data_IF_383440236970
#
_entry.id   IF_383440236970
#
_cell.length_a   1.000
_cell.length_b   1.000
_cell.length_c   1.000
_cell.angle_alpha   90.00
_cell.angle_beta   90.00
_cell.angle_gamma   90.00
#
_symmetry.space_group_name_H-M   'P 1'
#
loop_
_entity.id
_entity.type
_entity.pdbx_description
1 polymer ?
#
# COMPACT_ATOMS: atom_id res chain seq x y z
N UNK A 1 9.25 15.59 8.14
CA UNK A 1 8.70 14.35 8.67
C UNK A 1 9.82 13.65 8.95
N UNK A 2 9.50 12.45 9.75
CA UNK A 2 10.31 11.64 10.16
C UNK A 2 10.45 10.13 9.92
N UNK A 3 10.37 9.28 9.00
CA UNK A 3 10.22 8.38 8.76
C UNK A 3 10.97 7.05 10.00
N UNK A 4 10.24 6.07 10.22
CA UNK A 4 10.78 4.52 11.05
C UNK A 4 10.16 3.66 10.33
N UNK A 5 11.09 2.45 9.86
CA UNK A 5 10.91 1.48 9.46
C UNK A 5 9.56 0.24 10.12
N UNK A 6 8.90 0.15 10.55
CA UNK A 6 7.69 -1.08 11.04
C UNK A 6 8.23 -2.35 10.70
N UNK A 7 7.81 -2.79 9.32
CA UNK A 7 7.78 -3.47 8.90
C UNK A 7 7.82 -3.50 7.44
N UNK A 8 7.96 -4.71 6.56
CA UNK A 8 8.18 -5.12 5.22
C UNK A 8 7.00 -6.64 5.05
N UNK A 9 6.27 -6.72 4.13
CA UNK A 9 5.48 -7.86 3.63
C UNK A 9 5.80 -7.84 2.37
N UNK A 10 6.15 -8.87 1.54
CA UNK A 10 5.65 -8.69 0.24
C UNK A 10 6.80 -7.70 -0.72
N UNK A 11 5.84 -6.94 -2.05
CA UNK A 11 6.66 -5.71 -1.95
C UNK A 11 6.19 -4.13 -1.10
N UNK A 12 5.73 -4.34 -0.19
CA UNK A 12 5.16 -3.24 1.05
C UNK A 12 6.32 -3.12 2.24
N UNK A 13 6.73 -1.66 1.73
CA UNK A 13 7.65 -1.57 3.03
C UNK A 13 7.11 -0.71 3.69
N UNK A 14 6.52 -0.61 4.89
CA UNK A 14 5.64 -0.10 5.85
C UNK A 14 6.81 0.87 7.08
N UNK A 15 6.53 2.32 6.53
CA UNK A 15 7.12 3.42 7.74
C UNK A 15 6.32 3.92 8.34
N UNK A 16 6.44 4.08 9.89
CA UNK A 16 5.60 4.95 10.65
C UNK A 16 5.79 6.29 10.24
N UNK A 17 5.33 7.19 10.31
CA UNK A 17 5.85 8.78 10.65
C UNK A 17 5.53 9.30 11.39
N UNK A 18 6.36 10.11 11.79
CA UNK A 18 5.98 11.66 12.82
C UNK A 18 5.82 12.68 11.91
N UNK A 19 5.09 13.40 12.27
CA UNK A 19 4.52 14.63 11.62
C UNK A 19 3.45 14.91 11.19
N UNK A 20 3.52 15.84 9.98
CA UNK A 20 2.02 16.04 9.03
C UNK A 20 1.20 15.67 8.09
N UNK A 21 0.26 14.62 7.43
CA UNK A 21 -0.12 14.23 6.63
C UNK A 21 0.37 15.15 5.40
N UNK A 22 1.20 14.74 4.57
CA UNK A 22 1.30 15.19 2.97
C UNK A 22 -0.27 16.22 2.53
N UNK A 23 0.30 17.14 2.11
CA UNK A 23 -0.96 17.38 0.98
C UNK A 23 -1.27 17.37 -0.64
N UNK A 24 -2.26 16.81 -1.67
CA UNK A 24 -2.10 16.95 -2.34
C UNK A 24 -2.40 15.45 -2.60
N UNK A 25 -2.51 14.71 -1.43
CA UNK A 25 -2.75 13.20 -1.70
C UNK A 25 -4.69 13.11 -1.95
N UNK A 26 -4.89 11.81 -2.82
CA UNK A 26 -6.75 11.65 -3.03
C UNK A 26 -6.69 10.01 -2.26
N UNK A 27 -8.31 10.14 -2.67
CA UNK A 27 -8.53 8.75 -1.64
C UNK A 27 -8.21 7.37 -2.39
N UNK A 28 -7.54 6.79 -1.73
CA UNK A 28 -7.37 4.98 -2.08
C UNK A 28 -8.61 4.71 -2.45
N UNK A 29 -9.02 3.55 -3.66
CA UNK A 29 -10.42 3.71 -3.44
C UNK A 29 -10.81 2.49 -3.46
N UNK A 30 -9.59 1.19 -3.63
CA UNK A 30 -9.43 -0.13 -3.95
C UNK A 30 -9.72 -1.07 -2.65
N UNK A 31 -10.70 -1.38 -2.43
CA UNK A 31 -11.23 -2.39 -1.26
C UNK A 31 -11.36 -3.65 -1.52
N UNK A 32 -11.15 -4.54 -0.74
CA UNK A 32 -12.02 -6.19 -0.73
C UNK A 32 -13.44 -5.99 -0.96
N UNK A 33 -13.72 -7.28 -0.83
CA UNK A 33 -15.65 -7.53 -0.72
C UNK A 33 -15.96 -7.30 0.66
N UNK A 34 -15.30 -7.12 1.86
CA UNK A 34 -15.33 -6.98 3.35
C UNK A 34 -15.54 -5.12 3.38
N UNK A 35 -15.07 -4.66 2.28
CA UNK A 35 -14.52 -3.17 2.61
C UNK A 35 -13.30 -2.97 3.17
N UNK A 36 -12.41 -3.67 3.46
CA UNK A 36 -11.10 -3.32 3.73
C UNK A 36 -10.58 -2.91 2.72
N UNK A 37 -9.17 -2.07 2.91
CA UNK A 37 -8.51 -1.37 1.70
C UNK A 37 -7.95 -2.34 1.12
N UNK A 38 -7.27 -2.39 0.31
CA UNK A 38 -6.27 -3.29 -0.47
C UNK A 38 -4.99 -2.11 -0.82
N UNK A 39 -3.96 -2.73 -0.07
CA UNK A 39 -2.76 -1.72 -0.25
C UNK A 39 -2.11 -2.69 -1.60
N UNK A 40 -1.56 -3.60 -1.71
CA UNK A 40 -1.03 -4.35 -2.97
C UNK A 40 -1.28 -5.54 -3.22
N UNK A 41 -1.13 -5.77 -4.78
CA UNK A 41 -1.72 -6.81 -4.93
C UNK A 41 -0.28 -8.09 -4.93
N UNK A 42 -0.04 -9.33 -4.27
CA UNK A 42 0.91 -9.99 -4.85
C UNK A 42 0.89 -10.58 -6.45
N UNK A 43 2.23 -11.58 -6.81
CA UNK A 43 2.53 -11.95 -7.92
C UNK A 43 1.39 -12.67 -7.99
N UNK A 44 1.25 -13.59 -6.80
CA UNK A 44 0.12 -15.11 -6.57
C UNK A 44 -1.27 -14.94 -6.97
N UNK A 45 -1.68 -13.73 -6.75
CA UNK A 45 -2.96 -12.85 -7.06
C UNK A 45 -3.76 -12.94 -5.42
N UNK A 46 -2.90 -13.09 -4.50
CA UNK A 46 -3.11 -12.43 -3.09
C UNK A 46 -3.05 -10.85 -3.25
N UNK A 47 -3.84 -10.45 -1.84
CA UNK A 47 -4.20 -8.91 -1.95
C UNK A 47 -3.41 -8.79 -0.38
N UNK A 48 -3.01 -7.92 -0.29
CA UNK A 48 -2.12 -7.45 1.01
C UNK A 48 -3.49 -6.32 1.52
N UNK A 49 -3.63 -6.30 2.42
CA UNK A 49 -5.31 -5.60 2.99
C UNK A 49 -4.73 -4.92 4.12
N UNK A 50 -5.28 -3.84 4.97
CA UNK A 50 -5.83 -3.64 6.33
C UNK A 50 -6.91 -4.08 6.77
N UNK A 51 -6.64 -4.85 7.93
CA UNK A 51 -7.71 -5.77 8.65
C UNK A 51 -9.04 -4.84 8.75
N UNK A 52 -9.10 -3.85 8.72
CA UNK A 52 -10.04 -3.27 9.32
C UNK A 52 -10.41 -1.70 8.10
N UNK A 53 -11.70 -1.81 7.78
CA UNK A 53 -12.20 0.05 6.87
C UNK A 53 -11.57 0.81 7.13
N UNK A 54 -10.26 1.35 6.75
CA UNK A 54 -9.64 2.68 7.37
C UNK A 54 -9.30 3.10 6.18
N UNK A 55 -9.29 5.04 5.54
CA UNK A 55 -9.18 5.19 4.84
C UNK A 55 -7.76 5.57 4.76
N UNK A 56 -7.56 5.27 3.15
CA UNK A 56 -6.69 5.19 2.35
C UNK A 56 -6.03 6.55 1.38
N UNK A 57 -4.64 6.85 1.00
CA UNK A 57 -4.65 7.93 1.08
C UNK A 57 -3.44 7.92 -0.45
N UNK A 58 -3.64 8.01 -1.48
CA UNK A 58 -2.91 7.89 -2.35
C UNK A 58 -1.74 9.17 -2.84
N UNK A 59 -0.64 8.79 -2.58
CA UNK A 59 0.34 9.91 -3.28
C UNK A 59 0.42 10.08 -4.82
N UNK A 60 0.20 10.63 -6.14
CA UNK A 60 -0.52 10.47 -7.34
C UNK A 60 1.51 10.63 -7.88
N UNK A 61 2.03 11.70 -7.41
CA UNK A 61 3.46 11.85 -7.92
C UNK A 61 4.56 10.72 -7.54
N UNK A 62 4.43 9.88 -7.41
CA UNK A 62 5.28 9.14 -6.47
C UNK A 62 6.20 8.21 -8.08
N UNK A 63 7.44 8.19 -7.77
CA UNK A 63 8.41 7.34 -8.92
C UNK A 63 7.79 6.13 -9.92
N UNK A 64 8.62 6.46 -10.72
CA UNK A 64 7.97 5.26 -11.62
C UNK A 64 8.17 4.03 -11.37
N UNK A 65 7.51 3.07 -10.68
CA UNK A 65 7.99 1.40 -10.34
C UNK A 65 7.91 1.84 -8.78
N UNK A 66 6.92 2.85 -8.34
CA UNK A 66 7.01 2.66 -6.84
C UNK A 66 4.87 3.65 -6.86
N UNK A 67 4.58 2.75 -5.90
CA UNK A 67 2.81 3.56 -5.44
C UNK A 67 3.48 3.58 -4.08
N UNK A 68 2.83 4.75 -3.60
CA UNK A 68 2.83 5.45 -2.32
C UNK A 68 1.49 5.92 -1.65
N UNK A 69 1.05 4.91 -0.23
CA UNK A 69 -0.44 4.61 0.28
C UNK A 69 0.44 5.73 1.68
N UNK A 70 -0.74 6.14 2.00
CA UNK A 70 -0.81 6.85 3.36
C UNK A 70 -1.91 7.15 4.13
N UNK A 71 -1.85 6.05 5.25
CA UNK A 71 -3.10 5.57 6.56
C UNK A 71 -2.99 6.35 7.29
N UNK A 72 -4.32 7.18 8.17
CA UNK A 72 -4.42 7.59 8.80
C UNK A 72 -4.86 6.81 10.31
N UNK A 73 -4.34 5.81 11.05
CA UNK A 73 -4.48 4.70 12.10
C UNK A 73 -5.61 5.62 13.10
N UNK A 74 -6.76 5.60 13.57
CA UNK A 74 -7.77 5.62 15.29
C UNK A 74 -7.21 4.67 15.78
N UNK A 75 -7.51 3.71 15.62
CA UNK A 75 -7.34 1.94 16.18
C UNK A 75 -6.19 1.13 15.80
N UNK A 76 -5.81 0.54 16.41
CA UNK A 76 -4.68 -0.98 16.01
C UNK A 76 -5.59 -1.38 15.17
N UNK A 77 -4.78 -1.65 14.51
CA UNK A 77 -4.73 -2.63 12.84
C UNK A 77 -3.91 -4.19 12.48
N UNK A 78 -4.11 -4.31 11.47
CA UNK A 78 -3.23 -5.55 10.82
C UNK A 78 -3.19 -5.58 9.73
N UNK A 79 -1.60 -5.34 9.39
CA UNK A 79 -1.17 -5.26 7.55
C UNK A 79 -1.53 -7.43 7.73
N UNK A 80 -2.39 -7.51 6.67
CA UNK A 80 -2.44 -9.22 6.37
C UNK A 80 -2.07 -9.22 4.80
N UNK A 81 -2.16 -10.51 4.53
CA UNK A 81 -2.46 -11.29 3.17
C UNK A 81 -3.34 -11.83 3.17
N UNK A 82 -4.65 -11.48 2.02
CA UNK A 82 -6.24 -12.37 2.28
C UNK A 82 -5.66 -13.99 1.44
N UNK A 83 -4.60 -14.46 1.69
CA UNK A 83 -4.43 -16.09 1.44
C UNK A 83 -4.64 -17.32 2.64
N UNK A 84 -4.88 -18.38 1.97
CA UNK A 84 -5.66 -19.66 2.62
C UNK A 84 -4.00 -19.70 3.38
N UNK A 85 -2.51 -19.76 3.08
CA UNK A 85 -1.52 -19.94 3.67
C UNK A 85 -0.84 -18.67 3.67
N UNK A 86 -1.52 -17.35 4.55
CA UNK A 86 -0.53 -16.26 4.94
C UNK A 86 0.43 -16.51 5.89
N UNK A 87 1.54 -16.04 5.61
CA UNK A 87 3.02 -16.08 5.73
C UNK A 87 3.02 -14.89 7.14
N UNK A 88 2.06 -14.57 7.16
CA UNK A 88 2.08 -13.57 8.97
C UNK A 88 1.13 -12.58 8.70
N UNK A 89 1.49 -12.27 9.89
CA UNK A 89 0.30 -10.79 9.97
C UNK A 89 1.39 -9.66 11.01
N UNK A 90 1.25 -8.23 10.15
CA UNK A 90 1.92 -7.40 11.20
C UNK A 90 0.79 -6.41 11.49
N UNK A 91 0.95 -5.96 13.03
CA UNK A 91 -0.01 -5.46 14.03
C UNK A 91 0.55 -3.85 13.67
N UNK A 92 -0.29 -3.16 13.37
CA UNK A 92 -0.46 -1.45 13.30
C UNK A 92 -0.47 -0.83 14.50
N UNK A 93 0.20 -0.06 15.28
CA UNK A 93 -0.39 0.79 16.42
C UNK A 93 -1.00 1.70 15.58
N UNK A 94 -1.98 2.67 16.69
CA UNK A 94 -2.46 4.04 16.34
C UNK A 94 -1.60 4.74 15.91
N UNK A 95 -1.59 5.57 14.67
CA UNK A 95 -0.69 6.63 13.99
C UNK A 95 -0.82 6.93 13.20
N UNK A 96 0.08 7.82 12.48
CA UNK A 96 0.58 8.23 10.70
C UNK A 96 1.21 6.96 9.82
N UNK A 97 1.06 6.43 8.75
CA UNK A 97 1.58 5.23 8.05
C UNK A 97 1.54 5.68 6.77
N UNK A 98 3.21 5.69 6.21
CA UNK A 98 3.41 5.46 4.85
C UNK A 98 3.80 4.17 4.24
N UNK A 99 3.32 3.49 3.21
CA UNK A 99 3.28 2.58 2.79
C UNK A 99 3.88 2.45 1.34
N UNK A 100 5.13 2.08 0.70
CA UNK A 100 5.72 2.18 -0.17
C UNK A 100 5.28 0.93 -1.00
N UNK A 101 5.15 0.64 -2.13
CA UNK A 101 4.76 -0.69 -2.74
C UNK A 101 5.59 -0.61 -3.81
N UNK A 102 6.33 -1.83 -4.02
CA UNK A 102 7.35 -1.85 -5.59
C UNK A 102 6.33 -2.31 -6.24
N UNK A 103 6.57 -1.69 -7.33
CA UNK A 103 5.71 -1.89 -8.76
C UNK A 103 6.93 -2.95 -9.40
N UNK A 104 6.44 -4.20 -10.53
CA UNK A 104 7.51 -4.48 -11.62
C UNK A 104 7.27 -3.48 -12.76
N UNK A 105 7.97 -2.70 -13.01
CA UNK A 105 8.81 -1.92 -13.80
C UNK A 105 8.53 -2.65 -15.40
N UNK A 106 7.80 -2.70 -16.15
CA UNK A 106 8.10 -3.65 -17.58
C UNK A 106 8.24 -2.46 -18.54
N UNK A 107 9.54 -2.23 -18.32
CA UNK A 107 10.35 -1.61 -19.32
C UNK A 107 9.44 -1.86 -21.19
N UNK A 108 8.97 -2.99 -21.15
CA UNK A 108 8.67 -3.53 -23.09
C UNK A 108 6.75 -3.28 -22.92
N UNK A 109 6.39 -3.32 -21.72
CA UNK A 109 4.70 -2.67 -21.68
C UNK A 109 4.58 -1.66 -22.14
N UNK A 110 5.10 -0.72 -21.94
CA UNK A 110 5.01 0.69 -22.67
C UNK A 110 5.75 0.71 -24.51
N UNK A 111 6.40 0.14 -24.69
CA UNK A 111 6.83 -0.50 -26.12
C UNK A 111 5.62 -1.60 -26.96
N UNK A 112 5.48 -1.72 -26.37
CA UNK A 112 4.14 -2.89 -27.05
C UNK A 112 2.53 -1.65 -27.55
N UNK A 113 2.09 -0.96 -26.93
CA UNK A 113 1.38 0.27 -26.49
C UNK A 113 1.69 1.16 -27.93
N UNK A 114 2.91 1.21 -28.39
CA UNK A 114 3.18 2.17 -29.57
C UNK A 114 3.57 1.47 -30.80
N UNK A 115 3.58 -0.05 -30.68
CA UNK A 115 3.38 -0.91 -32.30
C UNK A 115 2.07 -1.27 -32.23
N UNK A 116 1.34 -1.20 -31.55
CA UNK A 116 -0.09 -1.31 -31.96
C UNK A 116 -0.95 -0.11 -32.52
N UNK A 117 -0.39 0.85 -32.79
CA UNK A 117 -0.99 1.61 -34.10
C UNK A 117 -0.22 1.99 -35.04
#
# INVERSE_FOLDING_TARGET
MKREVVCAQGEITVFRITGEMPVGLVKHIEIDKQGRPIISHSESGNHHVLDRPVEVLEKLDAPEGMRILYALLDEPTRLIQDASDAHGSHDLEPGLYEMRIAREFDPFAEQVRRVAD
#
